data_IF_748052181458
#
_entry.id   IF_748052181458
#
_cell.length_a   1.000
_cell.length_b   1.000
_cell.length_c   1.000
_cell.angle_alpha   90.00
_cell.angle_beta   90.00
_cell.angle_gamma   90.00
#
_symmetry.space_group_name_H-M   'P 1'
#
loop_
_entity.id
_entity.type
_entity.pdbx_description
1 polymer ?
#
# COMPACT_ATOMS: atom_id res chain seq x y z
N UNK A 1 -12.58 -9.40 3.99
CA UNK A 1 -12.18 -8.26 3.73
C UNK A 1 -12.48 -6.97 2.67
N UNK A 2 -12.76 -5.67 3.08
CA UNK A 2 -13.92 -5.31 2.36
C UNK A 2 -12.83 -4.22 1.69
N UNK A 3 -12.28 -4.18 0.16
CA UNK A 3 -11.45 -3.23 -0.73
C UNK A 3 -12.34 -1.88 -0.54
N UNK A 4 -12.40 -0.75 0.26
CA UNK A 4 -13.01 0.42 -0.39
C UNK A 4 -12.18 1.22 -1.66
N UNK A 5 -12.30 0.68 -2.97
CA UNK A 5 -12.02 1.53 -3.90
C UNK A 5 -12.40 2.54 -3.57
N UNK A 6 -11.59 3.82 -4.39
CA UNK A 6 -12.01 5.27 -3.95
C UNK A 6 -12.21 5.67 -5.84
N UNK A 7 -13.54 5.49 -6.13
CA UNK A 7 -14.44 5.08 -7.17
C UNK A 7 -13.96 5.88 -8.39
N UNK A 8 -13.49 7.13 -8.39
CA UNK A 8 -13.33 8.15 -9.27
C UNK A 8 -11.93 9.15 -9.57
N UNK A 9 -11.24 7.99 -8.76
CA UNK A 9 -9.56 8.83 -8.59
C UNK A 9 -8.57 8.01 -8.29
N UNK A 10 -8.89 6.51 -8.21
CA UNK A 10 -7.91 5.50 -8.15
C UNK A 10 -6.52 5.32 -9.40
N UNK A 11 -6.79 5.91 -10.49
CA UNK A 11 -5.48 5.84 -11.37
C UNK A 11 -4.93 7.38 -11.17
N UNK A 12 -5.76 8.24 -11.02
CA UNK A 12 -5.08 9.29 -10.54
C UNK A 12 -4.36 9.49 -9.34
N UNK A 13 -4.36 8.70 -7.95
CA UNK A 13 -4.23 8.56 -6.80
C UNK A 13 -2.94 7.49 -7.29
N UNK A 14 -3.38 6.21 -7.74
CA UNK A 14 -2.16 5.44 -8.05
C UNK A 14 -0.84 6.12 -8.98
N UNK A 15 -0.97 6.16 -9.75
CA UNK A 15 -0.04 7.59 -10.59
C UNK A 15 0.84 8.68 -9.99
N UNK A 16 0.05 9.46 -8.84
CA UNK A 16 0.28 9.87 -8.09
C UNK A 16 1.85 9.50 -6.79
N UNK A 17 1.39 8.67 -6.60
CA UNK A 17 1.80 7.76 -5.55
C UNK A 17 2.44 6.90 -6.10
N UNK A 18 3.07 6.49 -7.22
CA UNK A 18 4.22 5.51 -7.95
C UNK A 18 5.55 6.97 -8.50
N UNK A 19 4.58 8.04 -8.79
CA UNK A 19 5.47 9.01 -9.19
C UNK A 19 6.01 9.95 -8.35
N UNK A 20 5.47 10.08 -6.88
CA UNK A 20 5.53 10.15 -5.60
C UNK A 20 7.42 9.79 -5.32
N UNK A 21 6.60 8.02 -4.94
CA UNK A 21 7.96 7.01 -4.68
C UNK A 21 8.87 6.20 -5.87
N UNK A 22 8.65 7.11 -6.78
CA UNK A 22 9.69 6.19 -7.88
C UNK A 22 10.89 5.59 -7.26
N UNK A 23 11.69 6.70 -6.64
CA UNK A 23 13.42 6.80 -6.24
C UNK A 23 13.45 5.91 -5.13
N UNK A 24 12.07 5.98 -4.13
CA UNK A 24 12.37 4.41 -3.18
C UNK A 24 12.01 2.99 -3.91
N UNK A 25 10.79 2.79 -5.09
CA UNK A 25 10.89 2.10 -5.65
C UNK A 25 12.02 1.09 -6.55
N UNK A 26 12.63 2.25 -7.16
CA UNK A 26 13.73 2.02 -8.00
C UNK A 26 15.08 1.10 -6.95
N UNK A 27 14.88 1.24 -5.77
CA UNK A 27 15.91 0.40 -4.78
C UNK A 27 15.74 -0.73 -4.61
N UNK A 28 14.24 -1.36 -5.52
CA UNK A 28 13.64 -2.60 -5.29
C UNK A 28 13.51 -3.53 -5.86
N UNK A 29 13.47 -4.90 -5.20
CA UNK A 29 12.95 -6.11 -6.16
C UNK A 29 11.29 -5.75 -6.93
N UNK A 30 11.70 -5.69 -8.22
CA UNK A 30 9.84 -5.81 -8.09
C UNK A 30 8.83 -7.18 -8.14
N UNK A 31 9.51 -8.18 -8.10
CA UNK A 31 9.89 -9.85 -8.04
C UNK A 31 9.14 -10.03 -6.42
N UNK A 32 10.09 -9.57 -5.60
CA UNK A 32 10.15 -10.01 -4.44
C UNK A 32 9.48 -8.91 -3.32
N UNK A 33 9.77 -8.12 -3.43
CA UNK A 33 9.10 -6.73 -2.72
C UNK A 33 8.18 -5.90 -2.53
N UNK A 34 7.98 -5.41 -1.20
CA UNK A 34 6.67 -4.28 -1.80
C UNK A 34 7.12 -2.68 -0.09
N UNK A 35 6.58 -1.81 -0.74
CA UNK A 35 6.41 -0.80 -0.39
C UNK A 35 5.31 -0.14 0.84
N UNK A 36 5.25 -0.39 1.66
CA UNK A 36 4.53 -0.11 2.62
C UNK A 36 4.29 1.91 3.19
N UNK A 37 3.33 2.79 3.05
CA UNK A 37 3.38 3.95 2.85
C UNK A 37 2.10 4.97 3.67
N UNK A 38 2.36 5.83 4.94
CA UNK A 38 1.39 5.89 5.34
C UNK A 38 1.74 7.55 4.55
N UNK A 39 0.42 7.85 3.63
CA UNK A 39 0.50 9.36 2.87
C UNK A 39 -0.59 9.96 2.86
N UNK A 40 -0.45 11.56 2.54
CA UNK A 40 -2.03 11.98 2.68
C UNK A 40 -2.15 11.77 1.09
N UNK A 41 -3.57 11.87 0.69
CA UNK A 41 -3.85 11.93 -0.53
C UNK A 41 -5.00 13.19 -0.44
N UNK A 42 -5.33 14.15 -0.95
CA UNK A 42 -6.55 15.36 -1.32
C UNK A 42 -6.76 15.58 0.41
N UNK A 43 -5.63 16.02 1.39
CA UNK A 43 -5.94 16.01 3.05
C UNK A 43 -5.97 14.14 3.93
N UNK A 44 -6.63 13.48 3.28
CA UNK A 44 -6.95 12.31 3.94
C UNK A 44 -5.53 11.33 3.90
N UNK A 45 -5.56 10.85 5.05
CA UNK A 45 -4.46 9.98 5.94
C UNK A 45 -4.68 8.49 5.21
N UNK A 46 -3.66 8.02 4.31
CA UNK A 46 -4.23 6.90 3.94
C UNK A 46 -2.70 5.81 4.12
N UNK A 47 -3.21 4.29 4.11
CA UNK A 47 -1.92 3.81 4.53
C UNK A 47 -2.10 3.08 2.73
N UNK A 48 -0.77 2.63 2.26
CA UNK A 48 -0.86 1.95 1.04
C UNK A 48 0.14 1.19 1.14
N UNK A 49 0.23 0.08 0.27
CA UNK A 49 1.20 -0.84 -0.43
C UNK A 49 1.48 -0.81 -1.61
N UNK A 50 2.33 -0.81 -2.11
CA UNK A 50 2.78 -0.77 -3.62
C UNK A 50 3.87 -2.37 -4.11
N UNK A 51 3.81 -2.98 -4.58
CA UNK A 51 4.01 -4.30 -5.44
C UNK A 51 4.35 -4.59 -6.53
N UNK A 52 5.10 -5.21 -7.00
CA UNK A 52 4.70 -5.67 -8.45
C UNK A 52 3.85 -6.67 -8.86
N UNK A 53 3.28 -6.44 -9.77
CA UNK A 53 1.89 -7.23 -10.28
C UNK A 53 2.39 -7.43 -11.90
N UNK A 54 1.98 -8.67 -12.21
CA UNK A 54 2.51 -9.42 -13.75
C UNK A 54 0.97 -8.54 -14.96
N UNK A 55 1.38 -8.01 -15.98
CA UNK A 55 0.04 -7.57 -16.33
C UNK A 55 -0.52 -8.72 -17.42
N UNK A 56 -1.59 -8.51 -18.04
CA UNK A 56 -1.89 -9.91 -19.30
C UNK A 56 -0.54 -10.41 -20.09
N UNK A 57 0.29 -9.62 -20.32
CA UNK A 57 1.58 -9.80 -20.73
C UNK A 57 2.63 -10.25 -20.09
N UNK A 58 2.24 -10.74 -19.19
CA UNK A 58 3.70 -11.42 -18.26
C UNK A 58 4.56 -9.98 -17.44
N UNK A 59 4.32 -8.54 -18.28
CA UNK A 59 5.50 -7.54 -17.90
C UNK A 59 5.04 -7.34 -16.72
N UNK A 60 6.07 -7.33 -15.40
CA UNK A 60 5.54 -6.77 -14.57
C UNK A 60 5.87 -5.15 -13.85
N UNK A 61 4.85 -4.79 -13.20
CA UNK A 61 4.47 -3.20 -13.51
C UNK A 61 3.84 -2.83 -11.74
N UNK A 62 4.44 -1.67 -11.31
CA UNK A 62 3.97 -1.49 -9.80
C UNK A 62 2.66 -0.89 -9.48
N UNK A 63 2.42 -1.72 -8.89
CA UNK A 63 0.71 -1.91 -8.05
C UNK A 63 0.51 -0.68 -7.25
N UNK A 64 -0.57 0.11 -6.91
CA UNK A 64 -0.83 0.32 -6.11
C UNK A 64 -2.09 0.15 -5.29
N UNK A 65 -2.56 -0.49 -3.76
CA UNK A 65 -3.30 -0.97 -3.31
C UNK A 65 -3.52 -0.26 -2.00
N UNK A 66 -4.86 0.53 -1.68
CA UNK A 66 -5.33 1.00 0.03
C UNK A 66 -4.74 -0.12 1.00
N UNK A 67 -4.24 0.06 2.08
CA UNK A 67 -4.21 -0.84 3.25
C UNK A 67 -5.46 0.03 3.98
N UNK A 68 -6.47 -0.86 4.22
CA UNK A 68 -7.47 -0.58 5.39
C UNK A 68 -7.40 -1.65 5.65
N UNK A 69 -8.00 -1.22 7.30
CA UNK A 69 -7.74 -1.81 8.90
C UNK A 69 -6.54 -2.77 9.47
N UNK A 70 -5.33 -1.86 9.06
CA UNK A 70 -4.25 -2.59 10.16
C UNK A 70 -5.35 -3.00 11.71
N UNK A 71 -5.10 -5.08 11.18
CA UNK A 71 -5.92 -4.89 12.76
C UNK A 71 -4.98 -4.75 13.83
N UNK A 72 -5.39 -3.71 14.69
CA UNK A 72 -4.69 -3.65 15.72
C UNK A 72 -4.99 -4.93 16.28
N UNK A 73 -4.29 -6.13 16.32
CA UNK A 73 -4.01 -6.84 17.87
C UNK A 73 -3.96 -5.71 19.08
N UNK A 74 -4.51 -6.00 19.95
CA UNK A 74 -4.62 -5.45 21.13
C UNK A 74 -3.71 -6.16 21.34
N UNK A 75 -2.23 -5.76 21.96
CA UNK A 75 -1.49 -6.70 23.02
C UNK A 75 -2.44 -6.93 24.05
N UNK A 76 -3.12 -7.92 24.24
CA UNK A 76 -3.49 -7.89 26.11
C UNK A 76 -2.44 -7.39 26.67
N UNK A 77 -2.98 -6.55 27.47
CA UNK A 77 -1.82 -6.75 28.74
C UNK A 77 -1.22 -8.11 29.69
N UNK A 78 -0.22 -8.67 29.19
CA UNK A 78 0.34 -9.97 30.09
C UNK A 78 -0.52 -9.28 31.26
N UNK A 79 -1.50 -9.35 31.70
CA UNK A 79 -1.79 -9.59 33.61
C UNK A 79 -1.15 -11.16 34.22
N UNK A 80 0.04 -10.32 34.74
CA UNK A 80 1.26 -11.33 35.47
C UNK A 80 -0.11 -11.81 36.79
N UNK A 81 -0.49 -12.76 37.23
CA UNK A 81 -0.93 -13.22 37.88
C UNK A 81 -0.16 -13.50 39.05
N UNK A 82 -0.28 -12.91 40.10
CA UNK A 82 0.72 -12.89 41.44
C UNK A 82 0.09 -13.95 42.24
#
# INVERSE_FOLDING_TARGET
>A
MKTLYLPNDTELFNKAILKRFKTALANLEIENDFLEISTTFKGIQVQVRVFGKADLMGKLHWHVIRIINQSVIPTQPFIRNN
#
